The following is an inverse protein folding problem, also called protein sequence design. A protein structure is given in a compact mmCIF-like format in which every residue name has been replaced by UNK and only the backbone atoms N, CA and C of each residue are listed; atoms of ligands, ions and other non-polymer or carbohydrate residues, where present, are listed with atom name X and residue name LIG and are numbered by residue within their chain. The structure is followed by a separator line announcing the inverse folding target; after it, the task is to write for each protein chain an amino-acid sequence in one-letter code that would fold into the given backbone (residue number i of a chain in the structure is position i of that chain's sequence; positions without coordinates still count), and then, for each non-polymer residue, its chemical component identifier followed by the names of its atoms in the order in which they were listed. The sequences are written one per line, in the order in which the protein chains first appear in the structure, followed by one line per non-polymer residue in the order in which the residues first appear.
data_IF_700688791249
#
_entry.id   IF_700688791249
#
_cell.length_a   1.000
_cell.length_b   1.000
_cell.length_c   1.000
_cell.angle_alpha   90.00
_cell.angle_beta   90.00
_cell.angle_gamma   90.00
#
_symmetry.space_group_name_H-M   'P 1'
#
loop_
_entity.id
_entity.type
_entity.pdbx_description
1 polymer ?
#
# COMPACT_ATOMS: atom_id res chain seq x y z
N UNK A 1 45.24 2.45 39.50
CA UNK A 1 45.32 1.71 41.27
C UNK A 1 45.21 2.40 42.17
N UNK A 2 44.43 2.14 43.47
CA UNK A 2 44.37 2.68 44.69
C UNK A 2 42.70 2.45 45.42
N UNK A 3 42.66 1.34 45.62
CA UNK A 3 41.67 0.63 46.51
C UNK A 3 41.54 2.20 48.16
N UNK A 4 40.36 1.97 48.47
CA UNK A 4 38.94 1.53 49.72
C UNK A 4 39.35 0.82 50.44
N UNK A 5 39.32 1.57 51.61
CA UNK A 5 37.92 1.11 52.82
C UNK A 5 37.49 2.10 53.80
N UNK A 6 36.06 2.79 54.26
CA UNK A 6 35.98 1.73 55.37
C UNK A 6 36.67 2.03 57.23
N UNK A 7 36.11 2.47 58.27
CA UNK A 7 35.04 2.76 58.34
C UNK A 7 34.53 3.93 59.51
N UNK A 8 33.70 4.14 60.48
CA UNK A 8 31.84 3.69 60.55
C UNK A 8 31.39 4.86 60.38
N UNK A 9 30.59 4.88 61.35
CA UNK A 9 29.56 4.39 62.33
C UNK A 9 27.76 4.63 62.41
N UNK A 10 27.26 4.09 62.94
CA UNK A 10 25.51 4.29 63.63
C UNK A 10 24.98 5.61 63.07
N UNK A 11 23.32 5.19 63.18
CA UNK A 11 22.32 5.92 63.02
C UNK A 11 21.03 5.42 61.51
N UNK A 12 20.08 4.77 62.14
CA UNK A 12 19.40 4.14 63.24
C UNK A 12 18.29 5.00 62.87
N UNK A 13 17.59 4.36 62.08
CA UNK A 13 15.82 4.96 62.42
C UNK A 13 14.63 3.59 61.73
N UNK A 14 13.17 3.89 62.48
CA UNK A 14 12.44 2.96 61.76
C UNK A 14 11.56 2.87 60.23
N UNK A 15 11.13 2.13 60.13
CA UNK A 15 10.45 1.81 58.51
C UNK A 15 9.14 2.63 58.62
N UNK A 16 8.74 3.35 58.26
CA UNK A 16 7.39 3.88 57.83
C UNK A 16 6.94 2.55 56.95
N UNK A 17 5.50 3.04 56.72
CA UNK A 17 4.87 1.92 55.62
C UNK A 17 5.02 1.93 54.00
N UNK A 18 5.60 0.99 53.63
CA UNK A 18 5.51 0.87 52.37
C UNK A 18 4.33 0.74 51.51
N UNK A 19 4.76 2.16 50.82
CA UNK A 19 3.68 2.42 49.57
C UNK A 19 3.53 1.65 48.32
N UNK A 20 2.69 0.35 48.28
CA UNK A 20 2.24 -0.21 46.99
C UNK A 20 2.46 0.04 45.61
N UNK A 21 3.43 -0.68 44.49
CA UNK A 21 3.34 -0.25 43.68
C UNK A 21 1.83 0.29 42.72
N UNK A 22 1.67 1.85 42.09
CA UNK A 22 0.40 2.34 41.25
C UNK A 22 0.11 1.78 40.33
N UNK A 23 -1.14 0.82 40.32
CA UNK A 23 -1.76 0.15 39.22
C UNK A 23 -1.86 0.90 37.59
N UNK A 24 -1.07 0.22 36.63
CA UNK A 24 -0.91 0.72 35.33
C UNK A 24 -2.32 0.66 34.59
N UNK A 25 -2.82 1.83 34.52
CA UNK A 25 -4.27 1.65 33.63
C UNK A 25 -4.07 0.82 32.62
N UNK A 26 -5.10 -0.05 31.96
CA UNK A 26 -5.34 -1.12 31.18
C UNK A 26 -5.27 -0.33 30.07
N UNK A 27 -4.31 -0.28 28.91
CA UNK A 27 -4.31 -0.31 27.60
C UNK A 27 -5.79 -0.28 26.58
N UNK A 28 -6.22 0.43 26.16
CA UNK A 28 -7.94 0.33 25.66
C UNK A 28 -7.47 -0.75 24.02
N UNK A 29 -8.20 -2.17 24.01
CA UNK A 29 -7.88 -3.04 23.41
C UNK A 29 -8.95 -2.45 22.50
N UNK A 30 -8.73 -1.04 21.20
CA UNK A 30 -9.06 -0.98 19.84
C UNK A 30 -9.42 -1.61 19.19
N UNK A 31 -10.32 -2.43 19.12
CA UNK A 31 -10.53 -3.44 18.07
C UNK A 31 -9.86 -2.95 16.12
N UNK A 32 -9.79 -4.19 15.48
CA UNK A 32 -10.04 -3.66 14.58
C UNK A 32 -11.31 -2.49 13.56
N UNK A 33 -10.40 -1.45 13.29
CA UNK A 33 -10.87 -0.17 13.46
C UNK A 33 -12.57 -0.39 12.65
N UNK A 34 -13.87 -0.01 12.81
CA UNK A 34 -15.11 -0.21 12.77
C UNK A 34 -15.13 0.51 11.08
N UNK A 35 -16.00 -0.99 10.85
CA UNK A 35 -15.86 0.11 8.78
C UNK A 35 -17.59 0.99 9.02
N UNK A 36 -16.92 2.41 8.65
CA UNK A 36 -18.02 3.47 8.70
C UNK A 36 -19.26 3.07 8.84
N UNK A 37 -20.46 3.70 9.43
CA UNK A 37 -21.78 3.27 8.95
C UNK A 37 -22.80 3.66 7.86
N UNK A 38 -21.70 4.42 6.90
CA UNK A 38 -22.24 4.97 5.70
C UNK A 38 -21.96 3.61 4.65
N UNK A 39 -20.84 2.91 4.71
CA UNK A 39 -21.28 2.14 4.41
C UNK A 39 -21.57 0.53 3.86
N UNK A 40 -22.46 0.75 4.61
CA UNK A 40 -23.21 -0.37 4.60
C UNK A 40 -24.53 -0.52 4.30
N UNK A 41 -24.97 0.35 3.20
CA UNK A 41 -25.94 0.81 2.97
C UNK A 41 -26.22 0.43 1.04
N UNK A 42 -26.27 -0.58 0.24
CA UNK A 42 -25.93 -0.91 -1.32
C UNK A 42 -26.76 -1.83 -1.91
N UNK A 43 -28.10 -1.43 -1.53
CA UNK A 43 -29.24 -2.15 -2.56
C UNK A 43 -30.42 -1.67 -2.18
N UNK A 44 -31.78 -0.93 -3.11
CA UNK A 44 -31.80 -1.65 -4.09
C UNK A 44 -32.69 -0.61 -4.66
N UNK A 45 -32.75 -0.59 -6.38
CA UNK A 45 -34.07 0.56 -7.34
C UNK A 45 -34.07 1.38 -7.13
N UNK A 46 -34.33 1.70 -8.38
CA UNK A 46 -34.73 3.13 -9.25
C UNK A 46 -34.83 4.56 -8.65
N UNK A 47 -34.04 5.08 -9.10
CA UNK A 47 -34.01 6.62 -8.68
C UNK A 47 -32.74 7.08 -9.37
N UNK A 48 -32.74 8.08 -10.42
CA UNK A 48 -31.65 9.32 -10.46
C UNK A 48 -31.94 9.65 -9.25
N UNK A 49 -30.66 10.84 -8.65
CA UNK A 49 -30.58 11.04 -7.55
C UNK A 49 -30.79 10.10 -6.14
N UNK A 50 -29.66 8.64 -6.16
CA UNK A 50 -29.35 7.98 -5.24
C UNK A 50 -27.76 8.56 -3.98
N UNK A 51 -27.88 8.53 -3.41
CA UNK A 51 -27.07 9.73 -2.57
C UNK A 51 -25.45 8.57 -2.23
N UNK A 52 -24.66 7.67 -2.92
CA UNK A 52 -23.80 7.86 -3.06
C UNK A 52 -22.62 8.57 -2.94
N UNK A 53 -21.93 8.44 -1.31
CA UNK A 53 -21.40 8.66 -0.74
C UNK A 53 -19.50 9.00 -2.02
N UNK A 54 -19.65 10.06 -2.24
CA UNK A 54 -18.10 9.98 -3.22
C UNK A 54 -16.92 10.48 -2.46
N UNK A 55 -16.32 8.77 -2.21
CA UNK A 55 -15.10 9.28 -1.78
C UNK A 55 -13.97 9.97 -2.06
N UNK A 56 -13.99 10.13 -3.21
CA UNK A 56 -13.36 11.24 -4.26
C UNK A 56 -13.64 12.87 -3.22
N UNK A 57 -14.62 12.99 -2.62
CA UNK A 57 -14.65 14.27 -2.08
C UNK A 57 -15.04 14.16 -0.32
N UNK A 58 -14.30 13.08 0.20
CA UNK A 58 -14.93 12.93 1.69
C UNK A 58 -13.31 13.56 2.29
N UNK A 59 -13.25 14.10 3.66
CA UNK A 59 -12.63 14.86 4.46
C UNK A 59 -11.29 13.87 4.24
N UNK A 60 -10.11 14.61 3.95
CA UNK A 60 -8.63 13.73 3.71
C UNK A 60 -8.56 12.86 4.84
N UNK A 61 -9.06 12.99 6.29
CA UNK A 61 -8.97 12.18 7.13
C UNK A 61 -9.54 10.77 7.11
N UNK A 62 -10.91 11.15 5.98
CA UNK A 62 -11.72 10.00 6.23
C UNK A 62 -11.41 8.93 5.10
N UNK A 63 -10.66 9.56 3.86
CA UNK A 63 -10.55 9.04 2.83
C UNK A 63 -10.03 7.46 3.15
N UNK A 64 -8.74 7.75 3.99
CA UNK A 64 -7.81 6.22 4.71
C UNK A 64 -8.89 4.79 4.93
N UNK A 65 -9.66 5.28 5.95
CA UNK A 65 -11.43 4.30 6.29
C UNK A 65 -11.68 3.96 4.56
N UNK A 66 -12.23 5.26 4.07
CA UNK A 66 -12.55 4.54 2.80
C UNK A 66 -12.18 3.52 2.25
N UNK A 67 -10.76 4.02 1.49
CA UNK A 67 -10.18 3.09 0.56
C UNK A 67 -9.81 1.69 1.39
N UNK A 68 -9.25 1.74 2.45
CA UNK A 68 -9.50 0.49 3.11
C UNK A 68 -10.81 -0.10 3.21
N UNK A 69 -11.71 0.30 3.70
CA UNK A 69 -12.80 -0.48 3.67
C UNK A 69 -13.55 -1.15 2.13
N UNK A 70 -13.02 -0.26 0.84
CA UNK A 70 -13.23 -0.71 -0.98
C UNK A 70 -12.10 -1.51 -0.35
N UNK A 71 -10.77 -2.14 -0.21
CA UNK A 71 -9.97 -3.33 -0.66
C UNK A 71 -10.37 -4.32 0.28
N UNK A 72 -10.70 -3.99 1.59
CA UNK A 72 -11.19 -5.04 2.03
C UNK A 72 -12.32 -5.62 1.68
N UNK A 73 -12.99 -5.33 0.48
CA UNK A 73 -14.05 -6.49 -0.16
C UNK A 73 -12.93 -7.48 -1.31
N UNK A 74 -12.29 -6.97 -1.44
CA UNK A 74 -11.30 -8.10 -2.30
C UNK A 74 -10.87 -9.24 -1.23
N UNK A 75 -11.03 -10.37 -0.99
CA UNK A 75 -10.32 -11.22 -0.10
C UNK A 75 -9.11 -12.27 -0.59
N UNK A 76 -8.74 -11.94 -1.69
CA UNK A 76 -7.37 -11.95 -2.62
C UNK A 76 -6.33 -10.93 -1.99
N UNK A 77 -6.53 -10.38 -1.84
CA UNK A 77 -6.08 -7.93 -1.56
C UNK A 77 -5.49 -9.13 -0.23
N UNK A 78 -6.60 -8.91 0.22
CA UNK A 78 -6.51 -8.98 1.92
C UNK A 78 -5.77 -10.27 2.27
N UNK A 79 -5.63 -11.46 1.58
CA UNK A 79 -4.75 -12.36 1.84
C UNK A 79 -3.56 -12.55 1.37
N UNK A 80 -3.18 -11.51 0.58
CA UNK A 80 -2.04 -11.20 -0.01
C UNK A 80 -1.02 -10.04 1.07
N UNK A 81 -1.86 -9.18 1.67
CA UNK A 81 -1.73 -8.22 2.37
C UNK A 81 -0.95 -8.99 3.71
N UNK A 82 -2.10 -9.74 4.22
CA UNK A 82 -1.79 -10.59 5.38
C UNK A 82 -0.42 -11.56 5.43
N UNK A 83 -0.11 -12.45 3.87
CA UNK A 83 1.11 -13.17 3.49
C UNK A 83 2.28 -12.24 4.17
N UNK A 84 2.14 -11.32 2.85
CA UNK A 84 3.23 -10.29 2.76
C UNK A 84 4.08 -9.34 3.90
N UNK A 85 2.97 -9.55 4.90
CA UNK A 85 3.52 -8.44 6.21
C UNK A 85 4.05 -10.08 6.95
N UNK A 86 3.93 -11.30 6.61
CA UNK A 86 5.02 -12.77 7.14
C UNK A 86 6.19 -12.47 6.80
N UNK A 87 6.54 -12.12 5.52
CA UNK A 87 7.62 -12.23 4.47
C UNK A 87 8.63 -11.13 4.69
N UNK A 88 8.14 -9.99 5.38
CA UNK A 88 9.07 -8.88 5.83
C UNK A 88 10.06 -8.07 5.36
N UNK A 89 9.64 -8.27 3.60
CA UNK A 89 10.60 -7.44 2.93
C UNK A 89 10.80 -5.98 3.10
N UNK A 90 12.12 -5.58 3.10
CA UNK A 90 12.70 -4.30 3.36
C UNK A 90 11.83 -3.36 2.83
N UNK A 91 10.64 -2.40 3.42
CA UNK A 91 10.66 -1.22 2.85
C UNK A 91 8.76 -1.77 1.65
N UNK A 92 8.72 -2.64 1.83
CA UNK A 92 7.26 -3.51 0.83
C UNK A 92 6.20 -3.09 0.81
N UNK A 93 5.63 -2.83 -0.11
CA UNK A 93 4.14 -2.48 -0.36
C UNK A 93 3.73 -3.31 -1.44
N UNK A 94 1.74 -3.47 -1.68
CA UNK A 94 1.21 -4.28 -2.39
C UNK A 94 0.94 -2.68 -3.23
N UNK A 95 0.80 -2.98 -4.75
CA UNK A 95 1.09 -1.70 -5.18
C UNK A 95 -0.02 -1.50 -6.31
N UNK A 96 -0.13 -1.00 -7.41
CA UNK A 96 -0.27 -0.50 -8.38
C UNK A 96 -1.71 -1.31 -8.96
N UNK A 97 -1.68 -2.71 -9.85
CA UNK A 97 -2.57 -2.81 -10.50
C UNK A 97 -3.88 -3.39 -9.74
N UNK A 98 -3.59 -4.31 -8.53
CA UNK A 98 -4.75 -4.69 -8.14
C UNK A 98 -5.24 -3.82 -7.09
N UNK A 99 -4.75 -2.64 -6.57
CA UNK A 99 -5.12 -1.71 -6.10
C UNK A 99 -6.68 -1.18 -6.03
N UNK A 100 -5.82 -0.18 -7.86
CA UNK A 100 -6.94 0.54 -7.98
C UNK A 100 -7.93 0.03 -9.27
N UNK A 101 -7.47 -1.25 -9.14
CA UNK A 101 -8.98 -2.43 -10.26
C UNK A 101 -9.60 -2.70 -9.18
N UNK A 102 -9.19 -3.17 -7.81
CA UNK A 102 -10.36 -3.16 -7.06
C UNK A 102 -11.40 -2.15 -6.61
N UNK A 103 -10.83 -0.96 -6.65
CA UNK A 103 -11.67 0.08 -6.23
C UNK A 103 -12.60 0.63 -7.74
N UNK A 104 -11.93 0.23 -8.50
CA UNK A 104 -12.61 0.51 -10.15
C UNK A 104 -13.63 -0.83 -10.04
N UNK A 105 -13.41 -1.83 -9.80
CA UNK A 105 -14.83 -2.75 -9.68
C UNK A 105 -16.10 -2.63 -8.78
N UNK A 106 -15.40 -1.66 -7.32
CA UNK A 106 -16.05 -1.10 -6.77
C UNK A 106 -17.05 -0.15 -6.99
N UNK A 107 -16.52 0.55 -7.40
CA UNK A 107 -17.67 1.73 -7.96
C UNK A 107 -18.36 1.40 -9.28
N UNK A 108 -18.12 0.84 -10.13
CA UNK A 108 -18.64 0.40 -11.12
C UNK A 108 -19.71 -1.13 -10.53
N UNK A 109 -19.54 -1.62 -9.63
CA UNK A 109 -20.52 -2.82 -9.41
C UNK A 109 -19.82 -4.17 -9.98
N UNK A 110 -18.27 -4.06 -10.04
CA UNK A 110 -18.05 -5.79 -10.80
C UNK A 110 -17.67 -6.49 -9.36
N UNK A 111 -17.41 -7.93 -9.64
CA UNK A 111 -16.82 -8.28 -8.59
C UNK A 111 -15.46 -8.02 -8.23
N UNK A 112 -15.15 -8.26 -7.04
CA UNK A 112 -13.88 -7.36 -6.61
C UNK A 112 -12.75 -7.92 -7.45
N UNK A 113 -12.03 -9.04 -7.65
CA UNK A 113 -11.21 -9.55 -8.19
C UNK A 113 -11.21 -9.60 -9.92
N UNK A 114 -12.75 -9.22 -10.68
CA UNK A 114 -12.19 -8.96 -12.08
C UNK A 114 -11.59 -8.12 -12.35
N UNK A 115 -10.99 -8.65 -14.09
CA UNK A 115 -10.03 -8.22 -14.87
C UNK A 115 -8.36 -8.20 -13.72
N UNK A 116 -8.42 -8.13 -12.82
CA UNK A 116 -7.05 -8.61 -12.30
C UNK A 116 -6.36 -9.71 -12.54
N UNK A 117 -5.32 -9.62 -12.84
CA UNK A 117 -4.22 -11.00 -13.34
C UNK A 117 -3.00 -11.23 -12.47
N UNK A 118 -2.54 -9.88 -11.43
CA UNK A 118 -1.49 -9.86 -10.86
C UNK A 118 -1.79 -8.99 -9.36
N UNK A 119 -0.98 -9.08 -8.36
CA UNK A 119 -0.31 -8.95 -6.97
C UNK A 119 0.98 -8.23 -7.87
N UNK A 120 1.00 -7.14 -7.33
CA UNK A 120 2.16 -6.31 -7.66
C UNK A 120 3.09 -5.87 -6.14
N UNK A 121 3.26 -6.74 -6.04
CA UNK A 121 4.37 -6.86 -4.35
C UNK A 121 5.66 -6.10 -4.14
N UNK A 122 5.94 -5.00 -5.02
CA UNK A 122 7.18 -4.23 -4.35
C UNK A 122 8.00 -4.27 -3.13
N UNK A 123 9.12 -4.40 -3.12
CA UNK A 123 10.28 -4.06 -2.05
C UNK A 123 11.60 -3.33 -2.54
N UNK A 124 12.28 -2.90 -1.51
CA UNK A 124 13.54 -1.92 -1.51
C UNK A 124 14.58 -2.58 -0.83
N UNK A 125 15.53 -3.19 -1.60
CA UNK A 125 16.45 -3.96 -0.84
C UNK A 125 18.08 -3.06 -1.34
N UNK A 126 18.82 -2.25 -1.72
CA UNK A 126 19.65 -1.60 -1.98
C UNK A 126 21.13 -2.68 -1.42
N UNK A 127 21.09 -3.38 -0.78
CA UNK A 127 22.51 -4.27 -0.13
C UNK A 127 23.05 -5.28 -0.90
N UNK A 128 21.54 -6.02 -1.51
CA UNK A 128 21.90 -7.11 -2.09
C UNK A 128 21.49 -6.63 -3.62
N UNK A 129 22.00 -6.10 -4.63
CA UNK A 129 21.85 -5.84 -6.24
C UNK A 129 22.03 -7.11 -7.05
N UNK A 130 22.03 -8.53 -6.89
CA UNK A 130 21.84 -9.82 -7.19
C UNK A 130 20.52 -9.71 -8.15
N UNK A 131 20.54 -10.36 -9.39
CA UNK A 131 19.36 -11.05 -9.25
C UNK A 131 19.18 -12.34 -8.54
N UNK A 132 19.95 -13.53 -8.03
CA UNK A 132 19.88 -14.03 -6.82
C UNK A 132 19.35 -13.62 -5.79
N UNK A 133 19.35 -12.30 -5.32
CA UNK A 133 18.87 -11.50 -4.62
C UNK A 133 17.12 -11.27 -4.63
N UNK A 134 16.74 -10.56 -5.50
CA UNK A 134 15.04 -10.80 -6.34
C UNK A 134 14.77 -12.05 -6.42
N UNK A 135 15.53 -13.39 -7.16
CA UNK A 135 14.79 -14.72 -6.91
C UNK A 135 14.64 -15.39 -6.11
N UNK A 136 15.66 -15.40 -4.64
CA UNK A 136 15.45 -15.82 -3.25
C UNK A 136 14.03 -14.95 -2.71
N UNK A 137 13.64 -13.85 -3.30
CA UNK A 137 12.76 -13.38 -2.51
C UNK A 137 11.10 -13.69 -3.53
N UNK A 138 11.49 -14.09 -4.92
CA UNK A 138 10.40 -14.58 -5.51
C UNK A 138 10.34 -15.91 -5.38
N UNK A 139 11.20 -16.73 -4.86
CA UNK A 139 11.37 -18.05 -4.21
C UNK A 139 10.46 -17.70 -3.09
N UNK A 140 10.84 -17.46 -1.83
CA UNK A 140 9.95 -17.22 -0.47
C UNK A 140 8.69 -16.67 -0.96
N UNK A 141 8.28 -15.61 -1.83
CA UNK A 141 6.89 -15.75 -2.20
C UNK A 141 6.50 -16.77 -2.71
N UNK A 142 6.81 -17.33 -3.57
CA UNK A 142 5.79 -18.53 -4.38
C UNK A 142 5.49 -19.49 -3.11
N UNK A 143 6.21 -19.89 -1.82
CA UNK A 143 5.81 -20.82 -1.21
C UNK A 143 5.50 -20.06 -0.30
N UNK A 144 4.84 -18.81 0.33
CA UNK A 144 4.13 -17.58 0.94
C UNK A 144 2.89 -17.93 0.23
N UNK A 145 2.62 -17.72 -0.63
CA UNK A 145 1.33 -17.01 -1.27
C UNK A 145 0.95 -17.81 -2.26
N UNK A 146 1.47 -19.25 -2.51
CA UNK A 146 0.58 -20.52 -3.66
C UNK A 146 0.15 -20.27 -4.84
N UNK A 147 -1.06 -20.29 -4.93
CA UNK A 147 -2.09 -20.12 -6.45
C UNK A 147 -1.77 -18.41 -6.52
N UNK A 148 -1.86 -17.88 -5.58
CA UNK A 148 -1.79 -16.17 -5.98
C UNK A 148 -0.85 -15.66 -6.63
N UNK A 149 -1.29 -15.11 -7.90
CA UNK A 149 -0.23 -14.43 -8.70
C UNK A 149 0.02 -13.09 -8.39
N UNK A 150 1.60 -13.25 -7.35
CA UNK A 150 2.12 -12.17 -7.10
C UNK A 150 3.03 -12.17 -7.66
N UNK A 151 3.55 -10.77 -8.24
CA UNK A 151 4.69 -10.73 -9.05
C UNK A 151 5.89 -9.73 -7.82
N UNK A 152 7.03 -10.62 -7.46
CA UNK A 152 7.80 -9.83 -6.48
C UNK A 152 8.79 -9.22 -7.36
N UNK A 153 9.31 -7.62 -7.13
CA UNK A 153 10.26 -6.76 -7.61
C UNK A 153 11.10 -6.18 -6.25
N UNK A 154 11.74 -5.91 -6.69
CA UNK A 154 13.42 -5.15 -6.04
C UNK A 154 13.45 -3.75 -6.62
N UNK A 155 12.53 -2.54 -6.07
CA UNK A 155 12.91 -1.61 -6.75
C UNK A 155 14.30 -0.93 -7.07
N UNK A 156 15.27 -1.23 -6.01
CA UNK A 156 16.27 -0.98 -5.68
C UNK A 156 17.15 -1.28 -7.31
N UNK A 157 16.81 -2.21 -7.98
CA UNK A 157 17.15 -3.09 -8.77
C UNK A 157 17.00 -2.45 -10.23
N UNK A 158 15.42 -1.71 -10.04
CA UNK A 158 14.75 -1.25 -11.68
C UNK A 158 16.12 -0.41 -12.63
N UNK A 159 16.72 0.65 -11.90
CA UNK A 159 17.22 1.57 -13.17
C UNK A 159 18.93 0.54 -13.48
N UNK A 160 18.60 -0.80 -13.73
CA UNK A 160 20.20 -1.43 -13.63
C UNK A 160 19.61 -1.88 -14.97
N UNK A 161 18.20 -2.08 -15.19
CA UNK A 161 17.50 -2.78 -16.84
C UNK A 161 16.32 -2.10 -17.36
N UNK A 162 16.00 -0.97 -16.81
CA UNK A 162 15.00 -0.30 -17.02
C UNK A 162 15.20 0.34 -18.56
N UNK A 163 15.96 1.34 -18.36
CA UNK A 163 16.49 2.18 -20.00
C UNK A 163 16.74 0.88 -21.09
N UNK A 164 17.29 -0.64 -20.74
CA UNK A 164 17.41 -1.74 -22.09
C UNK A 164 15.98 -1.97 -22.29
N UNK A 165 15.03 -1.92 -21.92
CA UNK A 165 13.75 -2.33 -21.43
C UNK A 165 12.76 -1.07 -22.58
N UNK A 166 12.66 -0.16 -21.93
CA UNK A 166 12.24 1.23 -22.47
C UNK A 166 12.57 2.11 -23.18
N UNK A 167 14.09 2.26 -23.21
CA UNK A 167 14.48 3.10 -24.02
C UNK A 167 14.87 4.69 -23.70
N UNK A 168 14.49 5.21 -21.97
CA UNK A 168 14.48 5.72 -20.92
C UNK A 168 15.77 5.64 -20.09
N UNK A 169 16.55 6.53 -19.36
CA UNK A 169 17.27 6.04 -18.35
C UNK A 169 16.30 6.01 -17.10
N UNK A 170 16.53 5.28 -16.32
CA UNK A 170 15.82 5.17 -14.56
C UNK A 170 17.41 5.55 -13.74
N UNK A 171 16.58 7.00 -12.74
CA UNK A 171 18.12 6.77 -11.86
C UNK A 171 17.45 5.72 -10.75
N UNK A 172 18.50 5.34 -9.56
CA UNK A 172 17.97 4.52 -8.91
C UNK A 172 17.42 5.31 -7.92
N UNK A 173 16.16 4.65 -7.28
CA UNK A 173 15.12 5.24 -6.12
C UNK A 173 15.83 4.88 -4.82
N UNK A 174 15.52 6.07 -4.34
CA UNK A 174 15.45 6.23 -3.09
C UNK A 174 14.55 5.64 -2.20
N UNK A 175 13.67 4.59 -2.66
CA UNK A 175 12.95 3.57 -1.56
C UNK A 175 11.79 3.43 -2.49
N UNK A 176 11.17 2.51 -2.15
CA UNK A 176 10.07 1.55 -2.71
C UNK A 176 8.48 2.73 -2.39
N UNK A 177 8.41 4.01 -1.61
CA UNK A 177 7.49 4.63 -1.70
C UNK A 177 8.03 5.62 -3.20
N UNK A 178 9.42 6.50 -3.44
CA UNK A 178 10.21 6.91 -5.11
C UNK A 178 9.36 6.32 -5.96
N UNK A 179 9.53 4.56 -5.71
CA UNK A 179 9.25 3.64 -7.03
C UNK A 179 7.80 3.87 -7.55
N UNK A 180 7.12 4.27 -6.46
CA UNK A 180 5.48 4.58 -5.99
C UNK A 180 5.02 5.69 -7.11
N UNK A 181 5.70 6.68 -6.82
CA UNK A 181 5.94 8.02 -7.71
C UNK A 181 6.20 8.00 -9.00
N UNK A 182 7.01 7.21 -9.67
CA UNK A 182 7.69 6.88 -11.09
C UNK A 182 6.01 6.32 -11.53
N UNK A 183 5.99 5.09 -10.78
CA UNK A 183 4.46 4.62 -11.90
C UNK A 183 3.68 5.28 -13.11
N UNK A 184 3.90 4.60 -13.95
CA UNK A 184 3.33 5.68 -15.32
C UNK A 184 1.81 5.94 -15.61
N UNK A 185 1.03 5.43 -14.25
CA UNK A 185 -0.27 7.16 -14.52
C UNK A 185 0.06 7.06 -12.63
N UNK A 186 -0.45 8.62 -12.48
CA UNK A 186 -0.67 8.80 -11.31
C UNK A 186 -1.78 8.30 -10.35
N UNK A 187 -2.58 7.93 -11.24
CA UNK A 187 -3.90 6.98 -11.11
C UNK A 187 -3.54 5.76 -10.56
N UNK A 188 -2.39 5.09 -10.97
CA UNK A 188 -2.34 3.59 -10.48
C UNK A 188 -1.43 4.30 -9.32
N UNK A 189 -0.33 5.04 -8.79
CA UNK A 189 0.40 5.49 -8.45
C UNK A 189 0.03 5.54 -6.69
N UNK A 190 -0.64 4.09 -6.46
CA UNK A 190 -0.99 3.56 -5.03
C UNK A 190 -0.35 2.96 -4.35
N UNK A 191 0.24 2.30 -3.40
CA UNK A 191 0.97 1.36 -2.12
C UNK A 191 -0.36 1.09 -1.13
N UNK A 192 -0.35 0.15 -0.74
CA UNK A 192 -1.11 -0.29 0.00
C UNK A 192 -0.29 -1.87 1.28
N UNK A 193 -0.01 -1.27 2.71
CA UNK A 193 0.54 -2.38 3.39
C UNK A 193 -0.01 -2.42 4.75
N UNK A 194 0.67 -3.41 5.51
CA UNK A 194 0.00 -4.00 6.92
C UNK A 194 1.71 -3.67 7.84
N UNK A 195 1.61 -2.72 8.77
CA UNK A 195 2.30 -2.80 9.66
C UNK A 195 2.74 -3.94 10.35
N UNK A 196 4.04 -4.08 10.93
CA UNK A 196 4.16 -5.23 12.29
C UNK A 196 2.76 -5.59 12.80
N UNK A 197 1.92 -4.59 13.39
CA UNK A 197 1.21 -3.82 14.36
C UNK A 197 -0.12 -4.81 13.81
N UNK A 198 -0.65 -4.90 12.43
CA UNK A 198 -1.32 -5.04 11.60
C UNK A 198 -2.28 -3.88 11.75
N UNK A 199 -2.03 -3.04 11.15
CA UNK A 199 -2.64 -1.49 10.99
C UNK A 199 -2.51 -1.26 9.22
N UNK A 200 -3.22 -0.97 8.87
CA UNK A 200 -3.41 -0.35 6.95
C UNK A 200 -2.52 0.81 7.36
N UNK A 201 -1.05 1.03 6.68
CA UNK A 201 -0.41 2.09 5.48
C UNK A 201 -1.35 2.30 4.23
N UNK A 202 -1.59 3.33 3.79
CA UNK A 202 -1.46 3.40 2.38
C UNK A 202 -0.86 5.00 2.00
N UNK A 203 -0.07 4.62 0.69
CA UNK A 203 0.88 5.62 0.23
C UNK A 203 0.00 6.00 -1.15
N UNK A 204 -0.32 7.34 -1.13
CA UNK A 204 -0.93 7.69 -2.01
C UNK A 204 -0.78 9.32 -2.86
N UNK A 205 1.14 9.43 -3.22
CA UNK A 205 1.29 10.81 -3.80
C UNK A 205 0.58 11.53 -4.66
N UNK A 206 -0.49 11.25 -5.36
CA UNK A 206 -1.72 11.97 -6.37
C UNK A 206 -2.85 12.16 -5.76
N UNK A 207 -3.16 11.24 -4.40
CA UNK A 207 -4.37 11.04 -4.20
C UNK A 207 -5.12 9.78 -4.10
N UNK A 208 -6.11 10.01 -4.14
CA UNK A 208 -7.02 8.36 -4.51
C UNK A 208 -8.43 8.81 -5.30
N UNK A 209 -8.49 10.55 -5.67
CA UNK A 209 -9.20 10.73 -6.04
C UNK A 209 -9.97 10.30 -7.40
N UNK A 210 -8.79 10.25 -8.34
CA UNK A 210 -8.91 10.14 -9.91
C UNK A 210 -9.80 8.73 -10.16
N UNK A 211 -9.04 7.38 -8.84
CA UNK A 211 -9.41 6.19 -9.02
C UNK A 211 -10.85 6.18 -8.46
N UNK A 212 -11.06 6.82 -7.90
CA UNK A 212 -12.71 6.56 -7.63
C UNK A 212 -13.74 7.79 -8.61
N UNK A 213 -13.17 8.69 -9.21
CA UNK A 213 -13.74 8.85 -10.36
C UNK A 213 -13.51 8.32 -11.63
N UNK A 214 -12.93 7.31 -11.88
CA UNK A 214 -12.60 6.42 -13.45
C UNK A 214 -11.61 7.10 -14.18
N UNK A 215 -10.86 8.11 -13.49
CA UNK A 215 -9.82 9.32 -14.25
C UNK A 215 -8.54 7.93 -14.55
N UNK A 216 -7.77 7.61 -15.77
CA UNK A 216 -6.54 7.20 -15.66
C UNK A 216 -6.10 8.78 -16.68
N UNK A 217 -5.25 8.60 -15.54
CA UNK A 217 -3.81 10.31 -16.06
C UNK A 217 -2.76 9.61 -16.12
N UNK A 218 -2.08 10.16 -17.10
CA UNK A 218 -0.90 9.65 -17.17
C UNK A 218 0.11 10.37 -16.29
N UNK A 219 1.38 9.66 -15.68
CA UNK A 219 2.44 10.18 -15.14
C UNK A 219 3.82 9.93 -16.12
N UNK A 220 4.46 11.41 -16.68
CA UNK A 220 5.52 11.84 -16.99
C UNK A 220 6.68 11.73 -16.12
N UNK A 221 6.93 11.17 -14.67
CA UNK A 221 8.19 11.42 -14.00
C UNK A 221 8.95 10.73 -14.89
N UNK A 222 8.59 9.33 -15.39
CA UNK A 222 9.38 8.32 -15.98
C UNK A 222 9.43 7.86 -17.41
N UNK A 223 7.95 7.25 -16.74
CA UNK A 223 7.16 6.08 -18.27
C UNK A 223 7.40 6.95 -19.60
N UNK A 224 7.63 6.20 -20.20
CA UNK A 224 7.69 6.75 -22.00
C UNK A 224 6.03 7.09 -22.00
N UNK A 225 5.39 7.56 -23.10
CA UNK A 225 3.70 7.76 -23.47
C UNK A 225 3.75 6.30 -23.91
N UNK A 226 4.52 5.66 -24.70
CA UNK A 226 4.00 4.07 -24.86
C UNK A 226 3.57 3.66 -24.25
N UNK A 227 4.24 3.10 -22.97
CA UNK A 227 4.24 2.46 -21.46
C UNK A 227 2.68 2.98 -21.16
N UNK A 228 2.29 4.34 -20.97
CA UNK A 228 1.30 4.68 -20.34
C UNK A 228 0.26 4.58 -21.36
N UNK A 229 0.03 4.34 -22.68
CA UNK A 229 -0.75 4.44 -23.79
C UNK A 229 -1.28 2.74 -23.68
N UNK A 230 -0.05 2.15 -23.99
CA UNK A 230 -0.19 0.30 -24.20
C UNK A 230 -1.15 -0.46 -22.43
N UNK A 231 -0.43 0.62 -21.64
CA UNK A 231 -1.31 0.16 -20.06
C UNK A 231 -3.07 1.16 -20.46
N UNK A 232 -3.43 1.88 -21.24
CA UNK A 232 -4.48 2.56 -21.14
C UNK A 232 -5.31 1.82 -21.70
N UNK A 233 -5.06 1.41 -22.92
CA UNK A 233 -5.50 0.99 -24.06
C UNK A 233 -5.85 -0.47 -23.21
N UNK A 234 -5.04 -1.45 -22.34
CA UNK A 234 -5.49 -2.41 -21.64
C UNK A 234 -6.13 -2.30 -20.35
N UNK A 235 -6.69 -1.33 -19.76
CA UNK A 235 -7.16 -1.17 -18.48
C UNK A 235 -8.72 -0.52 -19.40
N UNK A 236 -8.82 0.76 -20.52
CA UNK A 236 -10.04 0.66 -21.22
C UNK A 236 -11.03 -0.65 -21.56
N UNK A 237 -10.24 -1.43 -22.20
CA UNK A 237 -11.19 -2.71 -22.33
C UNK A 237 -11.62 -3.32 -21.65
N UNK A 238 -11.43 -3.56 -20.30
CA UNK A 238 -12.16 -3.74 -19.03
C UNK A 238 -13.14 -3.21 -18.72
N UNK A 239 -12.52 -2.15 -18.23
CA UNK A 239 -13.08 -1.09 -17.77
C UNK A 239 -13.57 0.45 -18.55
N UNK A 240 -14.56 -0.13 -20.25
CA UNK A 240 -14.34 1.19 -20.85
C UNK A 240 -15.30 2.69 -20.40
N UNK A 241 -15.76 2.40 -19.26
CA UNK A 241 -15.78 3.68 -18.28
C UNK A 241 -15.41 3.91 -17.63
N UNK A 242 -13.47 3.90 -18.32
CA UNK A 242 -12.42 4.87 -17.46
C UNK A 242 -12.18 6.29 -18.56
N UNK A 243 -12.49 7.43 -17.58
CA UNK A 243 -12.39 8.41 -18.42
C UNK A 243 -10.59 8.85 -18.87
N UNK A 244 -9.95 8.15 -20.01
CA UNK A 244 -8.25 7.84 -20.49
C UNK A 244 -8.19 9.45 -20.79
N UNK A 245 -7.45 10.39 -20.13
CA UNK A 245 -6.37 10.85 -20.20
C UNK A 245 -5.28 11.26 -21.18
N UNK A 246 -4.86 12.05 -22.56
CA UNK A 246 -4.13 12.01 -23.55
C UNK A 246 -2.82 12.43 -22.14
N UNK A 247 -1.87 11.74 -23.19
CA UNK A 247 -0.15 12.11 -22.81
C UNK A 247 -0.17 13.56 -22.86
N UNK A 248 0.85 13.77 -21.49
CA UNK A 248 0.62 15.67 -22.01
C UNK A 248 1.48 15.89 -22.42
N UNK A 249 1.17 16.91 -23.73
CA UNK A 249 2.22 17.52 -24.49
C UNK A 249 2.75 18.54 -23.73
N UNK A 250 4.29 18.48 -23.83
CA UNK A 250 4.73 20.05 -23.27
C UNK A 250 4.90 21.17 -24.01
N UNK A 251 4.15 22.14 -23.85
CA UNK A 251 3.95 23.76 -24.13
C UNK A 251 5.23 24.54 -24.23
#
# INVERSE_FOLDING_TARGET
MLGTANETTRGGDRPGPRRGPGAVPARSRRGPGAVPAWFRRGSVGGGWYTGRVRISRLPLDEQPAAVRAVLETNPSLVRVLGLARGLDLPGWWLAAGAVVQTIWNHVTGRPPGYGLKDYDLIYYDPSDLSWEAEDRAIRAGRETFGDLPVEIRNEARVHLWYESRFGVPCPPYEGSEDAIDSFPSTTGAVGVRLTPSGAWRIYAPYGVADAFNLVLRPNPRLATREVYEAKAARWSAAWPELTVLPWPWRS
#
